data_IF_342122878332
#
_entry.id   IF_342122878332
#
_cell.length_a   1.000
_cell.length_b   1.000
_cell.length_c   1.000
_cell.angle_alpha   90.00
_cell.angle_beta   90.00
_cell.angle_gamma   90.00
#
_symmetry.space_group_name_H-M   'P 1'
#
loop_
_entity.id
_entity.type
_entity.pdbx_description
1 polymer ?
#
# COMPACT_ATOMS: atom_id res chain seq x y z
N UNK A 1 -25.46 36.90 50.50
CA UNK A 1 -23.51 37.45 51.36
C UNK A 1 -23.37 35.96 51.59
N UNK A 2 -22.67 35.56 51.30
CA UNK A 2 -21.83 34.42 52.13
C UNK A 2 -20.80 33.37 51.75
N UNK A 3 -19.76 33.38 51.25
CA UNK A 3 -18.63 33.06 51.10
C UNK A 3 -18.39 31.77 51.03
N UNK A 4 -18.28 31.02 49.56
CA UNK A 4 -16.45 30.47 49.67
C UNK A 4 -16.12 29.27 50.36
N UNK A 5 -16.02 28.41 49.32
CA UNK A 5 -15.44 27.16 49.98
C UNK A 5 -14.73 26.16 48.86
N UNK A 6 -13.53 26.74 48.27
CA UNK A 6 -12.68 26.04 46.99
C UNK A 6 -11.87 25.23 47.86
N UNK A 7 -12.03 23.79 47.20
CA UNK A 7 -11.60 22.71 46.93
C UNK A 7 -10.43 22.55 45.83
N UNK A 8 -9.44 23.28 46.08
CA UNK A 8 -8.51 22.91 45.04
C UNK A 8 -7.81 21.15 45.25
N UNK A 9 -8.05 20.76 44.62
CA UNK A 9 -7.40 19.27 44.14
C UNK A 9 -5.88 19.80 43.43
N UNK A 10 -4.81 19.43 44.37
CA UNK A 10 -3.56 19.35 43.74
C UNK A 10 -3.38 17.79 43.39
N UNK A 11 -3.38 18.11 41.53
CA UNK A 11 -2.80 16.59 41.56
C UNK A 11 -1.32 16.68 40.98
N UNK A 12 -0.44 16.05 41.76
CA UNK A 12 1.07 15.58 41.67
C UNK A 12 1.00 15.16 40.00
N UNK A 13 1.11 16.06 39.09
CA UNK A 13 2.09 15.40 38.07
C UNK A 13 2.88 14.58 37.99
N UNK A 14 3.20 13.53 38.30
CA UNK A 14 4.12 13.02 38.05
C UNK A 14 4.81 13.22 36.83
N UNK A 15 5.50 13.51 36.36
CA UNK A 15 6.32 13.84 35.08
C UNK A 15 7.18 12.24 35.32
N UNK A 16 6.86 11.31 34.38
CA UNK A 16 7.13 9.81 34.15
C UNK A 16 7.70 10.35 32.83
N UNK A 17 9.02 11.04 32.90
CA UNK A 17 10.20 11.40 32.02
C UNK A 17 11.26 10.27 31.66
N UNK A 18 10.75 9.13 31.81
CA UNK A 18 11.56 7.84 31.69
C UNK A 18 11.52 7.43 29.69
N UNK A 19 12.40 7.50 29.36
CA UNK A 19 12.97 6.72 28.08
C UNK A 19 12.01 6.66 26.88
N UNK A 20 11.55 7.20 25.71
CA UNK A 20 12.52 6.20 24.35
C UNK A 20 13.06 7.61 23.62
N UNK A 21 14.19 8.28 23.22
CA UNK A 21 15.40 8.06 22.51
C UNK A 21 15.52 6.40 22.05
N UNK A 22 14.56 6.07 21.65
CA UNK A 22 14.55 4.94 20.53
C UNK A 22 15.29 5.30 19.28
N UNK A 23 16.44 4.44 19.16
CA UNK A 23 17.70 4.26 18.53
C UNK A 23 16.18 4.00 17.14
N UNK A 24 15.73 4.91 16.08
CA UNK A 24 15.26 4.30 15.40
C UNK A 24 15.84 3.62 14.46
N UNK A 25 14.94 2.15 14.56
CA UNK A 25 16.00 1.13 14.33
C UNK A 25 15.48 0.97 12.87
N UNK A 26 17.03 1.08 12.55
CA UNK A 26 16.61 0.77 11.20
C UNK A 26 15.81 -0.40 10.55
N UNK A 27 15.08 -0.13 9.92
CA UNK A 27 14.09 -1.26 10.03
C UNK A 27 14.19 -2.88 8.91
N UNK A 28 15.78 -2.28 8.21
CA UNK A 28 16.77 -3.11 7.61
C UNK A 28 18.35 -3.37 7.72
N UNK A 29 18.82 -3.84 7.52
CA UNK A 29 20.19 -3.73 7.28
C UNK A 29 20.63 -3.74 6.09
N UNK A 30 21.75 -2.41 6.30
CA UNK A 30 22.13 -1.80 4.82
C UNK A 30 21.05 -1.03 4.36
N UNK A 31 20.68 -0.30 4.50
CA UNK A 31 19.23 0.77 4.02
C UNK A 31 19.74 1.19 2.84
N UNK A 32 21.32 1.82 2.23
CA UNK A 32 21.30 2.18 1.59
C UNK A 32 22.02 1.43 0.18
N UNK A 33 21.99 0.30 0.20
CA UNK A 33 22.08 -0.68 -0.60
C UNK A 33 21.44 -0.51 -1.34
N UNK A 34 21.25 -0.90 -2.70
CA UNK A 34 20.37 -0.75 -4.07
C UNK A 34 19.73 -1.69 -4.19
N UNK A 35 18.46 -2.25 -4.39
CA UNK A 35 17.63 -3.03 -4.99
C UNK A 35 17.71 -2.80 -6.30
N UNK A 36 17.88 -3.74 -7.44
CA UNK A 36 17.99 -3.63 -8.89
C UNK A 36 17.10 -3.27 -9.47
N UNK A 37 15.71 -4.02 -8.77
CA UNK A 37 14.79 -3.99 -9.35
C UNK A 37 13.13 -4.13 -8.37
N UNK A 38 12.35 -3.91 -8.44
CA UNK A 38 11.49 -3.96 -7.70
C UNK A 38 10.58 -5.32 -8.37
N UNK A 39 11.01 -6.20 -8.56
CA UNK A 39 10.62 -7.76 -8.52
C UNK A 39 10.64 -7.95 -7.64
N UNK A 40 9.81 -9.29 -7.09
CA UNK A 40 9.50 -10.34 -5.72
C UNK A 40 10.42 -11.22 -5.40
N UNK A 41 11.13 -11.50 -6.49
CA UNK A 41 13.16 -12.09 -6.08
C UNK A 41 13.67 -10.91 -4.80
N UNK A 42 13.54 -9.87 -5.55
CA UNK A 42 14.84 -8.54 -4.97
C UNK A 42 13.58 -8.38 -3.56
N UNK A 43 12.58 -7.83 -3.66
CA UNK A 43 11.72 -7.16 -2.36
C UNK A 43 11.15 -8.33 -1.46
N UNK A 44 10.88 -9.21 -1.79
CA UNK A 44 10.57 -10.62 -0.77
C UNK A 44 11.95 -10.38 0.53
N UNK A 45 12.73 -10.60 0.41
CA UNK A 45 13.65 -10.90 1.36
C UNK A 45 14.11 -9.29 1.96
N UNK A 46 13.50 -8.48 1.49
CA UNK A 46 13.78 -6.85 2.12
C UNK A 46 12.38 -6.68 3.03
N UNK A 47 11.14 -7.10 2.39
CA UNK A 47 10.10 -6.92 3.00
C UNK A 47 10.42 -7.71 4.38
N UNK A 48 10.84 -9.14 4.27
CA UNK A 48 10.88 -10.58 5.07
C UNK A 48 11.71 -9.97 6.78
N UNK A 49 13.15 -8.94 6.47
CA UNK A 49 13.79 -8.51 7.30
C UNK A 49 12.90 -7.55 7.79
N UNK A 50 12.08 -6.76 7.12
CA UNK A 50 11.68 -5.42 8.18
C UNK A 50 10.01 -6.17 8.50
N UNK A 51 10.54 -7.42 8.82
CA UNK A 51 9.38 -8.13 10.20
C UNK A 51 7.64 -8.10 8.92
N UNK A 52 7.69 -7.87 7.82
CA UNK A 52 6.69 -8.00 7.23
C UNK A 52 6.16 -9.72 6.87
N UNK A 53 5.47 -10.18 6.75
CA UNK A 53 4.60 -11.63 6.48
C UNK A 53 4.41 -11.56 5.16
N UNK A 54 4.68 -12.46 3.79
CA UNK A 54 4.67 -12.34 2.48
C UNK A 54 4.27 -13.68 2.24
N UNK A 55 3.42 -13.96 1.01
CA UNK A 55 3.01 -15.11 0.42
C UNK A 55 2.61 -14.95 -1.09
N UNK A 56 3.29 -15.55 -1.95
CA UNK A 56 3.19 -15.04 -3.21
C UNK A 56 2.44 -16.20 -3.89
N UNK A 57 1.39 -15.73 -4.21
CA UNK A 57 0.41 -16.39 -5.20
C UNK A 57 0.29 -16.49 -6.58
N UNK A 58 -0.12 -17.60 -7.70
CA UNK A 58 -0.39 -17.06 -8.76
C UNK A 58 -2.20 -16.59 -8.78
N UNK A 59 -2.95 -15.32 -9.36
CA UNK A 59 -4.26 -15.09 -9.30
C UNK A 59 -4.18 -14.81 -10.75
N UNK A 60 -5.56 -15.40 -11.22
CA UNK A 60 -5.51 -15.23 -12.96
C UNK A 60 -4.43 -15.03 -13.78
N UNK A 61 -3.59 -15.80 -13.47
CA UNK A 61 -2.61 -15.69 -14.53
C UNK A 61 -1.38 -15.26 -14.43
N UNK A 62 -1.08 -13.77 -12.94
CA UNK A 62 -0.56 -13.24 -12.53
C UNK A 62 0.07 -13.56 -11.18
N UNK A 63 1.19 -13.32 -11.08
CA UNK A 63 2.12 -13.74 -9.87
C UNK A 63 1.64 -12.18 -8.93
N UNK A 64 0.94 -12.32 -7.59
CA UNK A 64 0.67 -11.35 -7.09
C UNK A 64 1.32 -11.78 -5.49
N UNK A 65 2.05 -10.72 -5.17
CA UNK A 65 2.34 -11.11 -3.61
C UNK A 65 1.68 -10.30 -2.43
N UNK A 66 1.41 -11.50 -1.69
CA UNK A 66 0.16 -10.95 -0.19
C UNK A 66 1.36 -10.24 0.59
N UNK A 67 1.51 -9.19 1.33
CA UNK A 67 2.11 -8.88 2.15
C UNK A 67 0.87 -8.72 3.80
N UNK A 68 1.66 -8.93 4.82
CA UNK A 68 0.72 -8.60 5.99
C UNK A 68 1.60 -7.80 6.83
N UNK A 69 0.99 -6.98 7.39
CA UNK A 69 2.08 -6.23 8.87
C UNK A 69 1.12 -5.62 9.42
N UNK A 70 0.79 -5.59 11.04
CA UNK A 70 0.03 -5.19 11.96
C UNK A 70 -1.47 -4.77 11.94
N UNK A 71 -1.66 -6.58 11.33
CA UNK A 71 -2.67 -6.86 10.85
C UNK A 71 -3.70 -5.79 9.56
N UNK A 72 -2.75 -5.56 8.52
CA UNK A 72 -3.45 -5.03 7.82
C UNK A 72 -2.56 -5.65 6.65
N UNK A 73 -3.51 -6.16 5.26
CA UNK A 73 -2.88 -6.80 4.43
C UNK A 73 -2.69 -6.01 2.86
N UNK A 74 -1.97 -6.32 2.22
CA UNK A 74 -1.37 -5.70 0.97
C UNK A 74 -1.52 -6.51 -0.10
N UNK A 75 -1.58 -5.88 -1.46
CA UNK A 75 -1.18 -7.11 -2.49
C UNK A 75 -0.07 -6.31 -3.62
N UNK A 76 0.59 -6.76 -3.82
CA UNK A 76 1.35 -6.58 -4.76
C UNK A 76 1.76 -6.41 -6.25
N UNK A 77 1.58 -6.17 -6.86
CA UNK A 77 1.45 -6.72 -8.14
C UNK A 77 2.63 -5.71 -8.96
N UNK A 78 3.68 -6.95 -9.77
CA UNK A 78 5.00 -6.60 -10.37
C UNK A 78 4.47 -5.63 -11.76
N UNK A 79 4.78 -4.45 -12.12
CA UNK A 79 4.36 -3.81 -13.42
C UNK A 79 6.19 -2.95 -14.21
N UNK A 80 5.95 -2.69 -15.66
CA UNK A 80 6.38 -2.13 -16.49
C UNK A 80 8.22 -3.25 -16.11
N UNK A 81 7.73 -5.18 -16.36
CA UNK A 81 8.54 -5.78 -16.58
C UNK A 81 9.15 -6.02 -18.16
N UNK A 82 10.91 -6.42 -18.07
CA UNK A 82 11.30 -6.52 -19.28
C UNK A 82 11.52 -8.34 -18.98
N UNK A 83 11.66 -8.38 -17.63
CA UNK A 83 11.58 -10.03 -17.38
C UNK A 83 11.31 -10.20 -16.11
N UNK A 84 10.56 -11.57 -15.63
CA UNK A 84 10.19 -11.78 -13.81
C UNK A 84 11.03 -11.18 -13.37
N UNK A 85 12.32 -10.92 -12.98
CA UNK A 85 13.31 -10.59 -12.20
C UNK A 85 13.83 -9.09 -12.49
N UNK A 86 13.30 -8.23 -13.56
CA UNK A 86 13.67 -7.15 -14.39
C UNK A 86 11.93 -6.06 -14.17
N UNK A 87 11.61 -5.67 -13.16
CA UNK A 87 10.61 -4.83 -13.07
C UNK A 87 10.83 -3.25 -12.53
N UNK A 88 10.67 -2.53 -13.45
CA UNK A 88 10.69 -1.02 -12.95
C UNK A 88 9.52 -0.66 -12.08
N UNK A 89 8.27 -1.15 -12.19
CA UNK A 89 7.11 -0.80 -11.06
C UNK A 89 6.59 -1.69 -10.42
N UNK A 90 5.95 -1.27 -9.46
CA UNK A 90 5.33 -2.08 -8.07
C UNK A 90 3.91 -1.16 -8.03
N UNK A 91 2.88 -1.74 -8.40
CA UNK A 91 1.64 -1.38 -7.53
C UNK A 91 1.33 -1.97 -6.38
N UNK A 92 1.23 -0.98 -5.45
CA UNK A 92 0.32 -1.48 -4.28
C UNK A 92 -0.77 -1.27 -3.85
N UNK A 93 -2.55 -2.40 -3.24
CA UNK A 93 -2.98 -2.20 -3.12
C UNK A 93 -3.39 -2.51 -1.66
N UNK A 94 -4.40 -2.07 -1.34
CA UNK A 94 -5.20 -2.66 -0.41
C UNK A 94 -6.99 -2.72 -0.27
N UNK A 95 -7.54 -3.60 -0.39
CA UNK A 95 -8.91 -3.77 -0.28
C UNK A 95 -9.10 -2.97 0.85
N UNK A 96 -10.42 -2.50 0.66
CA UNK A 96 -11.36 -2.33 2.23
C UNK A 96 -12.61 -2.97 2.19
N UNK A 97 -12.95 -2.61 3.31
CA UNK A 97 -14.72 -2.95 3.70
C UNK A 97 -14.87 -2.16 3.99
N UNK A 98 -15.43 -0.91 2.97
CA UNK A 98 -15.95 0.01 3.37
C UNK A 98 -16.99 0.53 2.26
N UNK A 99 -17.47 1.30 3.32
CA UNK A 99 -19.23 1.80 2.21
C UNK A 99 -19.44 3.10 1.84
N UNK A 100 -18.22 3.91 2.14
CA UNK A 100 -17.77 5.08 1.93
C UNK A 100 -18.87 5.23 0.25
N UNK A 101 -18.76 6.35 0.15
CA UNK A 101 -19.62 6.89 -0.93
C UNK A 101 -18.29 7.71 -2.06
N UNK A 102 -18.56 7.86 -3.17
CA UNK A 102 -17.54 8.84 -3.77
C UNK A 102 -16.78 10.05 -3.30
N UNK A 103 -18.11 10.98 -3.00
CA UNK A 103 -17.40 12.13 -1.99
C UNK A 103 -16.78 12.04 -0.99
N UNK A 104 -16.83 10.90 -0.19
CA UNK A 104 -15.72 10.79 0.68
C UNK A 104 -14.86 10.39 0.31
N UNK A 105 -14.73 9.33 -0.59
CA UNK A 105 -13.34 9.15 -1.24
C UNK A 105 -13.04 10.15 -1.81
N UNK A 106 -13.18 11.22 -2.79
CA UNK A 106 -12.97 12.52 -3.19
C UNK A 106 -12.59 13.01 -1.85
N UNK A 107 -12.61 13.11 -0.95
CA UNK A 107 -12.87 14.14 0.39
C UNK A 107 -11.52 13.71 1.10
N UNK A 108 -11.30 12.19 0.94
CA UNK A 108 -10.20 11.84 1.88
C UNK A 108 -8.60 11.97 0.61
N UNK A 109 -8.71 12.14 -0.83
CA UNK A 109 -8.18 12.71 -2.17
C UNK A 109 -7.81 13.35 -2.15
N UNK A 110 -8.40 14.76 -1.55
CA UNK A 110 -8.47 16.25 -1.67
C UNK A 110 -6.85 16.48 -0.52
N UNK A 111 -6.53 15.46 0.20
CA UNK A 111 -5.12 15.74 0.86
C UNK A 111 -3.91 15.27 0.11
N UNK A 112 -3.07 15.79 0.19
CA UNK A 112 -1.49 15.55 -0.52
C UNK A 112 -1.28 13.94 0.13
N UNK A 113 -1.50 13.09 0.26
CA UNK A 113 -1.47 11.87 0.56
C UNK A 113 -0.53 11.22 -0.68
N UNK A 114 0.41 9.92 -0.23
CA UNK A 114 1.30 9.16 -0.97
C UNK A 114 0.47 8.18 -1.49
N UNK A 115 -1.04 8.02 -1.40
CA UNK A 115 -1.66 6.67 -1.95
C UNK A 115 -2.99 7.16 -2.19
N UNK A 116 -3.95 7.24 -2.95
CA UNK A 116 -4.73 7.49 -3.59
C UNK A 116 -6.06 6.54 -2.99
N UNK A 117 -7.54 6.90 -2.75
CA UNK A 117 -8.80 5.85 -2.64
C UNK A 117 -9.38 5.79 -3.92
N UNK A 118 -9.49 4.54 -4.10
CA UNK A 118 -10.30 4.44 -5.42
C UNK A 118 -11.54 3.21 -5.52
N UNK A 119 -12.35 3.34 -6.55
CA UNK A 119 -13.43 2.36 -6.47
C UNK A 119 -13.38 1.27 -7.38
N UNK A 120 -13.22 0.15 -7.25
CA UNK A 120 -12.97 -1.23 -7.99
C UNK A 120 -14.32 -1.90 -7.64
N UNK A 121 -14.73 -1.89 -8.39
CA UNK A 121 -16.18 -3.31 -8.59
C UNK A 121 -16.89 -2.92 -7.00
N UNK A 122 -16.82 -1.58 -6.72
CA UNK A 122 -18.12 -1.49 -5.48
C UNK A 122 -17.17 -1.14 -4.20
N UNK A 123 -16.25 -1.80 -4.48
CA UNK A 123 -15.37 -1.79 -2.73
C UNK A 123 -14.46 -0.64 -3.04
N UNK A 124 -14.20 -0.11 -1.80
CA UNK A 124 -12.90 0.77 -2.08
C UNK A 124 -11.57 0.23 -1.72
N UNK A 125 -10.54 0.38 -2.75
CA UNK A 125 -9.04 -0.19 -2.78
C UNK A 125 -8.25 1.59 -2.26
N UNK A 126 -6.98 1.07 -1.86
CA UNK A 126 -6.13 2.27 -1.94
C UNK A 126 -5.20 2.16 -2.33
N UNK A 127 -4.70 2.26 -3.39
CA UNK A 127 -3.45 2.28 -4.00
C UNK A 127 -2.29 2.61 -4.34
N UNK A 128 -1.31 2.56 -4.94
CA UNK A 128 0.01 3.19 -4.65
C UNK A 128 0.89 3.04 -5.47
N UNK A 129 1.62 3.59 -6.47
CA UNK A 129 2.21 2.69 -7.87
C UNK A 129 3.73 3.59 -7.17
N UNK A 130 4.90 2.87 -7.79
CA UNK A 130 6.20 2.85 -7.42
C UNK A 130 6.86 2.86 -8.34
N UNK A 131 7.70 3.83 -8.62
CA UNK A 131 8.88 3.49 -9.88
C UNK A 131 9.95 3.71 -9.33
N UNK A 132 10.59 2.05 -10.06
CA UNK A 132 12.16 2.37 -9.43
C UNK A 132 12.90 1.79 -10.90
N UNK A 133 13.15 2.77 -12.03
CA UNK A 133 13.68 2.53 -13.40
C UNK A 133 15.04 2.30 -13.27
N UNK A 134 15.68 2.58 -12.16
CA UNK A 134 17.01 2.61 -12.31
C UNK A 134 17.57 1.68 -10.29
N UNK A 135 16.33 0.86 -10.23
CA UNK A 135 16.44 0.73 -8.74
C UNK A 135 16.00 1.37 -7.79
N UNK A 136 16.31 1.14 -6.52
CA UNK A 136 15.70 1.95 -5.33
C UNK A 136 16.52 1.40 -4.00
N UNK A 137 16.81 2.59 -3.35
CA UNK A 137 17.62 1.97 -2.02
C UNK A 137 16.62 0.97 -1.18
N UNK A 138 17.48 -0.45 -0.36
CA UNK A 138 16.27 -1.20 0.32
C UNK A 138 15.36 -0.22 1.58
N UNK A 139 16.45 0.98 2.28
CA UNK A 139 15.38 1.33 3.17
C UNK A 139 14.47 2.12 2.87
N UNK A 140 14.69 3.53 1.54
CA UNK A 140 13.40 3.93 0.77
C UNK A 140 12.34 3.25 0.73
N UNK A 141 12.43 1.54 0.09
CA UNK A 141 11.76 0.97 -0.27
C UNK A 141 10.88 0.04 0.88
N UNK A 142 11.53 -0.06 2.16
CA UNK A 142 10.58 -0.64 3.29
C UNK A 142 9.76 0.50 3.68
N UNK A 143 10.09 1.75 3.78
CA UNK A 143 9.72 3.26 4.15
C UNK A 143 8.45 3.45 3.50
N UNK A 144 8.39 3.09 1.95
CA UNK A 144 7.54 3.24 1.30
C UNK A 144 6.00 2.22 1.66
N UNK A 145 6.80 0.60 1.61
CA UNK A 145 5.51 -0.32 2.16
C UNK A 145 4.99 0.02 3.45
N UNK A 146 5.98 1.21 4.33
CA UNK A 146 5.09 1.12 6.01
C UNK A 146 4.37 2.46 5.96
N UNK A 147 4.88 3.36 5.05
CA UNK A 147 4.29 4.52 4.81
C UNK A 147 2.27 4.12 3.98
N UNK A 148 2.42 2.85 2.92
CA UNK A 148 1.02 2.36 2.84
C UNK A 148 0.60 1.81 3.48
N UNK A 149 1.07 1.32 4.71
CA UNK A 149 0.55 0.34 5.79
C UNK A 149 -0.69 1.43 6.38
N UNK A 150 0.69 2.37 6.84
CA UNK A 150 -0.14 3.67 7.51
C UNK A 150 -0.98 4.32 6.83
N UNK A 151 -1.36 4.33 5.48
CA UNK A 151 -2.63 5.43 4.56
C UNK A 151 -3.49 4.47 5.19
N UNK A 152 -3.75 2.83 5.23
CA UNK A 152 -4.46 2.05 5.87
C UNK A 152 -5.09 2.69 6.79
N UNK A 153 -4.23 2.83 8.02
CA UNK A 153 -5.13 3.05 9.30
C UNK A 153 -5.58 4.51 9.25
N UNK A 154 -5.13 5.55 8.37
CA UNK A 154 -5.23 7.09 8.41
C UNK A 154 -7.06 6.63 7.53
N UNK A 155 -7.59 5.99 6.50
CA UNK A 155 -8.15 5.94 5.54
C UNK A 155 -9.47 5.39 7.19
N UNK A 156 -9.24 4.45 7.76
CA UNK A 156 -10.18 3.91 8.72
C UNK A 156 -10.64 4.69 9.57
N UNK A 157 -9.52 5.58 9.64
CA UNK A 157 -9.70 6.82 10.87
C UNK A 157 -10.69 8.00 9.96
N UNK A 158 -10.52 8.27 8.52
CA UNK A 158 -11.09 9.35 8.18
C UNK A 158 -12.76 8.65 8.08
N UNK A 159 -12.87 7.31 7.75
CA UNK A 159 -14.38 6.76 7.70
C UNK A 159 -14.85 6.57 9.00
N UNK A 160 -14.52 6.64 10.19
CA UNK A 160 -15.10 7.03 11.67
C UNK A 160 -15.37 8.60 11.56
N UNK A 161 -14.95 9.38 11.08
CA UNK A 161 -15.34 10.69 11.58
C UNK A 161 -15.81 11.03 10.64
N UNK A 162 -15.85 10.77 9.36
CA UNK A 162 -16.88 10.94 8.32
C UNK A 162 -18.39 10.49 8.60
N UNK A 163 -18.47 9.38 9.73
CA UNK A 163 -19.73 8.93 9.79
C UNK A 163 -20.10 7.77 8.87
N UNK A 164 -19.45 7.07 7.84
CA UNK A 164 -19.20 5.66 7.22
C UNK A 164 -19.20 4.95 8.13
N UNK A 165 -20.61 4.45 8.20
CA UNK A 165 -20.67 2.96 9.52
C UNK A 165 -20.00 1.40 8.63
N UNK A 166 -18.64 1.39 8.86
CA UNK A 166 -17.49 0.52 8.21
C UNK A 166 -18.93 -1.16 8.72
N UNK A 167 -19.42 -1.66 8.39
CA UNK A 167 -20.09 -2.98 8.91
C UNK A 167 -19.59 -3.93 8.45
N UNK A 168 -18.42 -4.46 9.45
CA UNK A 168 -17.09 -5.41 9.44
C UNK A 168 -17.80 -6.38 9.55
N UNK A 169 -18.46 -7.21 8.38
CA UNK A 169 -19.04 -8.36 8.46
C UNK A 169 -17.83 -10.01 9.04
N UNK A 170 -17.48 -9.90 10.56
CA UNK A 170 -16.91 -11.19 11.03
C UNK A 170 -17.19 -12.30 10.00
N UNK A 171 -16.85 -12.92 9.09
CA UNK A 171 -17.39 -14.51 8.61
C UNK A 171 -17.19 -15.25 9.57
N UNK A 172 -18.72 -15.42 10.22
CA UNK A 172 -18.51 -16.52 11.33
C UNK A 172 -18.19 -17.52 10.14
N UNK A 173 -16.79 -18.22 10.64
CA UNK A 173 -16.55 -19.51 10.25
C UNK A 173 -17.42 -20.75 9.68
N UNK A 174 -17.05 -20.88 8.62
CA UNK A 174 -17.68 -21.56 7.48
C UNK A 174 -17.71 -21.33 6.20
N UNK A 175 -17.00 -22.40 5.75
CA UNK A 175 -16.39 -22.58 4.11
C UNK A 175 -15.96 -21.59 4.03
N UNK A 176 -14.44 -21.97 4.17
CA UNK A 176 -12.87 -21.75 2.98
C UNK A 176 -13.65 -21.60 1.52
N UNK A 177 -13.96 -21.03 0.39
CA UNK A 177 -14.22 -20.96 -0.35
C UNK A 177 -12.88 -21.26 -1.05
N UNK A 178 -12.87 -22.12 -1.66
CA UNK A 178 -11.35 -23.11 -2.68
C UNK A 178 -10.75 -21.46 -3.21
N UNK A 179 -9.86 -21.97 -3.66
CA UNK A 179 -8.96 -20.65 -3.81
C UNK A 179 -9.30 -20.40 -5.55
N UNK A 180 -10.28 -20.31 -5.88
CA UNK A 180 -10.84 -19.95 -6.97
C UNK A 180 -11.61 -18.73 -7.26
N UNK A 181 -11.50 -18.24 -5.79
CA UNK A 181 -12.42 -16.86 -5.84
C UNK A 181 -12.06 -15.43 -6.28
N UNK A 182 -10.67 -15.02 -6.85
CA UNK A 182 -10.94 -13.96 -7.51
C UNK A 182 -12.00 -13.95 -8.63
N UNK A 183 -12.75 -13.24 -8.43
CA UNK A 183 -13.96 -13.12 -9.77
C UNK A 183 -13.60 -12.22 -10.94
N UNK A 184 -13.43 -12.93 -12.16
CA UNK A 184 -13.14 -12.24 -13.71
C UNK A 184 -13.13 -10.82 -13.40
N UNK A 185 -14.44 -10.07 -12.93
CA UNK A 185 -14.67 -8.87 -13.31
C UNK A 185 -13.50 -7.60 -12.35
N UNK A 186 -12.58 -8.88 -11.54
CA UNK A 186 -11.57 -8.14 -10.74
C UNK A 186 -10.54 -8.00 -11.68
N UNK A 187 -9.82 -9.11 -12.49
CA UNK A 187 -9.49 -9.17 -13.53
C UNK A 187 -9.53 -8.29 -14.50
N UNK A 188 -10.43 -7.93 -15.28
CA UNK A 188 -11.18 -7.30 -16.09
C UNK A 188 -10.69 -5.69 -15.77
N UNK A 189 -11.15 -5.26 -14.58
CA UNK A 189 -10.47 -3.52 -14.56
C UNK A 189 -9.31 -3.79 -14.82
N UNK A 190 -8.26 -4.91 -14.19
CA UNK A 190 -6.93 -4.24 -14.05
C UNK A 190 -6.28 -3.96 -15.35
N UNK A 191 -6.47 -5.63 -16.50
CA UNK A 191 -6.55 -5.38 -17.51
C UNK A 191 -6.97 -3.94 -18.11
N UNK A 192 -8.07 -3.63 -18.19
CA UNK A 192 -8.65 -2.29 -18.58
C UNK A 192 -7.62 -1.02 -17.94
N UNK A 193 -6.94 -0.82 -16.74
CA UNK A 193 -6.30 -0.22 -15.79
C UNK A 193 -5.04 -0.09 -16.80
N UNK A 194 -4.55 -1.35 -16.98
CA UNK A 194 -3.02 -1.44 -17.57
C UNK A 194 -3.15 -1.48 -19.20
N UNK A 195 -4.24 -1.46 -20.12
CA UNK A 195 -4.40 -0.90 -21.56
C UNK A 195 -4.63 0.63 -21.42
N UNK A 196 -5.72 1.32 -20.63
CA UNK A 196 -5.90 2.62 -20.53
C UNK A 196 -4.98 3.33 -20.25
N UNK A 197 -3.64 3.04 -19.53
CA UNK A 197 -2.90 3.83 -18.59
C UNK A 197 -1.49 4.34 -19.79
N UNK A 198 -1.77 3.97 -21.13
CA UNK A 198 -0.97 4.34 -22.24
C UNK A 198 0.67 4.06 -22.29
N UNK A 199 0.87 3.33 -21.46
CA UNK A 199 2.15 2.48 -21.48
C UNK A 199 1.93 1.44 -22.37
N UNK A 200 1.46 1.11 -23.41
CA UNK A 200 1.37 0.27 -24.68
C UNK A 200 3.14 0.91 -25.29
N UNK A 201 3.62 0.38 -25.01
CA UNK A 201 5.43 0.57 -25.53
C UNK A 201 4.96 0.73 -27.09
N UNK A 202 5.19 2.23 -27.44
CA UNK A 202 5.51 2.57 -29.12
C UNK A 202 6.25 2.02 -29.28
N UNK A 203 6.70 0.74 -30.05
CA UNK A 203 7.30 0.65 -31.30
C UNK A 203 7.85 2.08 -31.58
N UNK A 204 8.64 2.85 -31.34
CA UNK A 204 9.26 3.89 -32.33
C UNK A 204 10.28 3.72 -32.69
N UNK A 205 9.72 2.66 -33.85
CA UNK A 205 10.72 2.89 -34.98
C UNK A 205 11.62 4.04 -35.46
N UNK A 206 12.65 4.85 -34.75
CA UNK A 206 13.68 5.65 -35.04
C UNK A 206 14.63 5.29 -35.95
N UNK A 207 13.91 5.44 -37.62
CA UNK A 207 14.47 5.15 -38.86
C UNK A 207 15.68 6.42 -39.07
N UNK A 208 16.60 5.78 -38.73
CA UNK A 208 17.93 6.46 -39.03
C UNK A 208 17.98 6.86 -40.27
N UNK A 209 18.06 8.56 -40.55
CA UNK A 209 18.22 8.66 -41.79
C UNK A 209 19.67 8.77 -42.31
N UNK A 210 19.80 8.08 -43.84
CA UNK A 210 20.52 8.03 -44.87
C UNK A 210 22.15 7.63 -44.70
N UNK A 211 22.79 6.70 -45.34
CA UNK A 211 23.82 6.13 -45.41
C UNK A 211 23.92 7.37 -46.87
N UNK A 212 24.99 8.30 -46.89
CA UNK A 212 25.68 9.07 -48.23
C UNK A 212 26.70 8.11 -48.60
N UNK A 213 26.41 7.67 -50.07
CA UNK A 213 27.95 7.51 -50.89
C UNK A 213 28.30 8.92 -51.39
#
# INVERSE_FOLDING_TARGET
MKFLSSLAAAAAVVLSGAALGGAMAQPVSRPTEMLPSVSFTHIEPVLREAGFQTLIQEANGQKVMYVQANNRRLQLFQRACSSETQCAGLWMFAFMTSSASLDQINQFNMGSKPARATLINGKVALDRYLIADYGTARGSFVINAAVFVSMIDQWFEFEKQTGAVAVSFEPLFGETPSAAGMDHETYDVFKTLSENSGLTNSNNSIGLPGSIN
#
